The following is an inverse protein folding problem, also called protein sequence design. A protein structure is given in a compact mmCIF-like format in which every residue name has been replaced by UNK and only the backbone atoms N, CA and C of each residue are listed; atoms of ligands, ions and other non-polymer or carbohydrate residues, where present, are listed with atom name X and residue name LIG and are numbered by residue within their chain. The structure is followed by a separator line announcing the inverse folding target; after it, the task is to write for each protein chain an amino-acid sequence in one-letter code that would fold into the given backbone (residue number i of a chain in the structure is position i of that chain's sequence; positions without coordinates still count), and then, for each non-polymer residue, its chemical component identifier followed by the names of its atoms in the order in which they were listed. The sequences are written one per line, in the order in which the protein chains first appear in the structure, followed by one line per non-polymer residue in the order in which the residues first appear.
data_IF_950293333801
#
_entry.id   IF_950293333801
#
_cell.length_a   1.000
_cell.length_b   1.000
_cell.length_c   1.000
_cell.angle_alpha   90.00
_cell.angle_beta   90.00
_cell.angle_gamma   90.00
#
_symmetry.space_group_name_H-M   'P 1'
#
loop_
_entity.id
_entity.type
_entity.pdbx_description
1 polymer ?
#
# COMPACT_ATOMS: atom_id res chain seq x y z
N UNK A 1 32.11 -17.39 17.09
CA UNK A 1 31.24 -16.16 15.53
C UNK A 1 30.24 -17.65 15.82
N UNK A 2 28.57 -17.57 15.87
CA UNK A 2 27.61 -18.25 16.04
C UNK A 2 27.36 -17.96 14.40
N UNK A 3 27.16 -18.66 13.58
CA UNK A 3 26.50 -18.85 11.83
C UNK A 3 25.26 -19.34 12.25
N UNK A 4 24.76 -18.03 11.93
CA UNK A 4 23.07 -17.43 12.28
C UNK A 4 22.54 -18.76 11.16
N UNK A 5 21.80 -19.74 11.80
CA UNK A 5 20.78 -20.54 11.01
C UNK A 5 19.66 -19.64 10.69
N UNK A 6 19.68 -19.16 9.20
CA UNK A 6 18.77 -18.17 8.62
C UNK A 6 17.44 -19.32 9.38
N UNK A 7 16.45 -18.96 10.30
CA UNK A 7 15.26 -19.56 10.34
C UNK A 7 14.68 -19.50 9.26
N UNK A 8 13.84 -20.79 8.73
CA UNK A 8 13.06 -21.10 7.78
C UNK A 8 11.90 -20.03 7.62
N UNK A 9 11.83 -20.09 9.05
CA UNK A 9 10.47 -18.20 9.34
C UNK A 9 10.64 -17.43 8.53
N UNK A 10 12.38 -16.80 8.84
CA UNK A 10 12.74 -15.26 8.20
C UNK A 10 12.83 -15.62 6.81
N UNK A 11 13.01 -16.87 6.34
CA UNK A 11 12.99 -16.96 4.61
C UNK A 11 11.78 -16.91 3.94
N UNK A 12 10.96 -17.22 4.52
CA UNK A 12 9.25 -16.98 4.57
C UNK A 12 9.18 -15.40 4.23
N UNK A 13 9.40 -14.51 5.67
CA UNK A 13 9.26 -13.54 5.74
C UNK A 13 9.96 -12.70 4.15
N UNK A 14 10.76 -12.91 3.99
CA UNK A 14 11.73 -11.94 2.85
C UNK A 14 11.16 -12.42 1.64
N UNK A 15 10.42 -13.72 0.99
CA UNK A 15 9.76 -14.06 0.28
C UNK A 15 8.23 -13.35 -0.02
N UNK A 16 8.07 -13.46 1.05
CA UNK A 16 6.39 -12.76 0.57
C UNK A 16 6.88 -10.86 1.12
N UNK A 17 8.01 -10.53 1.73
CA UNK A 17 7.86 -9.03 1.40
C UNK A 17 8.61 -8.69 -0.21
N UNK A 18 9.47 -9.62 -0.90
CA UNK A 18 9.75 -9.42 -2.16
C UNK A 18 8.71 -9.38 -3.13
N UNK A 19 7.83 -10.62 -2.78
CA UNK A 19 6.67 -10.66 -3.81
C UNK A 19 5.78 -9.47 -3.62
N UNK A 20 5.59 -9.11 -2.16
CA UNK A 20 4.70 -7.70 -1.91
C UNK A 20 5.23 -6.47 -3.05
N UNK A 21 6.65 -6.66 -2.84
CA UNK A 21 7.48 -5.00 -3.17
C UNK A 21 7.12 -5.43 -4.54
N UNK A 22 7.45 -6.91 -5.75
CA UNK A 22 7.37 -6.82 -7.11
C UNK A 22 5.56 -6.51 -6.95
N UNK A 23 4.87 -6.81 -6.52
CA UNK A 23 3.10 -6.59 -6.77
C UNK A 23 3.07 -4.95 -6.45
N UNK A 24 3.58 -3.88 -5.67
CA UNK A 24 3.34 -2.44 -5.71
C UNK A 24 4.51 -1.84 -7.03
N UNK A 25 5.47 -2.74 -7.40
CA UNK A 25 5.82 -1.90 -8.96
C UNK A 25 5.12 -2.22 -10.11
N UNK A 26 4.58 -3.15 -10.26
CA UNK A 26 3.49 -3.80 -11.34
C UNK A 26 2.47 -2.72 -10.96
N UNK A 27 1.88 -2.44 -9.93
CA UNK A 27 0.77 -1.21 -9.96
C UNK A 27 1.06 -0.17 -10.10
N UNK A 28 2.25 0.44 -9.62
CA UNK A 28 2.60 1.71 -10.17
C UNK A 28 2.90 1.93 -11.34
N UNK A 29 3.34 0.91 -12.15
CA UNK A 29 3.60 0.39 -13.58
C UNK A 29 2.36 0.98 -14.45
N UNK A 30 0.94 -0.28 -13.73
CA UNK A 30 -0.37 -0.01 -14.79
C UNK A 30 -0.47 1.28 -14.39
N UNK A 31 -0.54 2.28 -13.22
CA UNK A 31 -1.35 3.54 -13.22
C UNK A 31 -0.12 4.67 -13.69
N UNK A 32 1.16 4.39 -14.27
CA UNK A 32 1.60 5.25 -15.21
C UNK A 32 1.01 4.59 -16.40
N UNK A 33 0.97 3.83 -16.56
CA UNK A 33 0.89 3.54 -18.25
C UNK A 33 -1.38 4.03 -18.55
N UNK A 34 -1.92 3.77 -17.20
CA UNK A 34 -3.43 3.90 -17.55
C UNK A 34 -3.31 5.38 -17.50
N UNK A 35 -2.34 6.34 -16.58
CA UNK A 35 -2.62 8.03 -16.70
C UNK A 35 -2.63 8.60 -17.48
N UNK A 36 -1.73 8.07 -19.10
CA UNK A 36 -1.89 8.56 -20.41
C UNK A 36 -3.06 8.70 -21.19
N UNK A 37 -4.12 7.91 -20.19
CA UNK A 37 -5.43 7.70 -21.45
C UNK A 37 -6.37 7.93 -20.39
N UNK A 38 -6.45 7.83 -18.75
CA UNK A 38 -7.36 8.06 -17.69
C UNK A 38 -6.28 9.60 -16.94
N UNK A 39 -8.21 10.44 -16.55
CA UNK A 39 -7.53 10.99 -15.16
C UNK A 39 -7.73 10.42 -13.81
N UNK A 40 -6.60 10.64 -13.40
CA UNK A 40 -6.10 10.50 -11.84
C UNK A 40 -7.31 9.66 -10.79
N UNK A 41 -8.42 10.66 -10.96
CA UNK A 41 -9.90 10.63 -10.48
C UNK A 41 -10.53 9.16 -11.05
N UNK A 42 -10.43 8.67 -12.30
CA UNK A 42 -11.15 7.60 -12.30
C UNK A 42 -10.08 6.38 -12.08
N UNK A 43 -8.67 6.57 -12.42
CA UNK A 43 -7.95 5.48 -11.93
C UNK A 43 -8.10 5.24 -9.94
N UNK A 44 -8.43 5.89 -9.45
CA UNK A 44 -8.72 6.08 -7.70
C UNK A 44 -9.68 5.30 -7.75
N UNK A 45 -11.18 5.48 -9.26
CA UNK A 45 -12.12 4.61 -8.49
C UNK A 45 -11.89 3.07 -8.72
N UNK A 46 -11.23 3.10 -9.74
CA UNK A 46 -11.44 1.36 -10.51
C UNK A 46 -9.78 0.71 -9.31
N UNK A 47 -9.58 1.60 -8.83
CA UNK A 47 -8.29 0.93 -7.50
C UNK A 47 -9.29 0.33 -6.87
N UNK A 48 -10.27 1.77 -6.18
CA UNK A 48 -10.78 1.40 -4.85
C UNK A 48 -11.62 0.34 -4.74
N UNK A 49 -12.12 0.72 -5.89
CA UNK A 49 -13.64 -0.64 -5.84
C UNK A 49 -12.91 -2.32 -6.50
N UNK A 50 -11.81 -2.54 -6.77
CA UNK A 50 -11.38 -3.41 -7.07
C UNK A 50 -10.71 -3.99 -5.94
N UNK A 51 -9.94 -3.10 -4.94
CA UNK A 51 -9.53 -3.42 -3.87
C UNK A 51 -10.94 -3.47 -2.76
N UNK A 52 -11.88 -3.21 -2.71
CA UNK A 52 -13.01 -3.24 -2.06
C UNK A 52 -13.38 -4.17 -2.02
N UNK A 53 -14.00 -5.13 -3.51
CA UNK A 53 -14.14 -6.13 -4.01
C UNK A 53 -13.29 -7.31 -3.20
N UNK A 54 -11.76 -7.61 -3.18
CA UNK A 54 -11.32 -8.16 -3.15
C UNK A 54 -11.34 -8.42 -1.95
N UNK A 55 -10.81 -7.41 -0.87
CA UNK A 55 -10.81 -7.36 0.79
C UNK A 55 -12.89 -7.97 1.29
N UNK A 56 -13.68 -7.52 0.67
CA UNK A 56 -14.65 -8.03 0.53
C UNK A 56 -15.21 -9.34 0.51
N UNK A 57 -14.41 -10.09 -0.37
CA UNK A 57 -14.76 -11.16 -0.96
C UNK A 57 -13.71 -12.18 0.20
N UNK A 58 -12.12 -12.20 0.73
CA UNK A 58 -11.13 -12.06 1.64
C UNK A 58 -12.46 -12.32 3.21
N UNK A 59 -12.79 -11.11 3.40
CA UNK A 59 -13.98 -11.06 4.71
C UNK A 59 -14.54 -11.95 4.82
N UNK A 60 -15.48 -12.01 3.90
CA UNK A 60 -16.50 -13.10 3.80
C UNK A 60 -16.15 -14.68 3.84
N UNK A 61 -15.18 -15.07 3.28
CA UNK A 61 -14.19 -16.36 3.35
C UNK A 61 -13.90 -16.35 4.73
N UNK A 62 -13.16 -15.41 5.22
CA UNK A 62 -12.84 -15.65 6.76
C UNK A 62 -14.02 -15.49 7.79
N UNK A 63 -15.41 -15.26 7.51
CA UNK A 63 -16.02 -15.06 8.41
C UNK A 63 -16.15 -13.77 9.38
N UNK A 64 -15.23 -12.79 8.83
CA UNK A 64 -15.36 -11.95 10.11
C UNK A 64 -16.45 -10.66 9.11
N UNK A 65 -16.80 -10.10 10.41
CA UNK A 65 -17.50 -9.00 10.25
C UNK A 65 -16.85 -7.93 9.82
N UNK A 66 -17.27 -7.56 7.90
CA UNK A 66 -17.26 -6.35 7.32
C UNK A 66 -17.59 -5.18 8.04
N UNK A 67 -18.30 -5.25 8.82
CA UNK A 67 -19.33 -4.17 9.07
C UNK A 67 -18.84 -4.00 10.75
N UNK A 68 -18.04 -3.97 11.60
CA UNK A 68 -17.83 -3.72 12.98
C UNK A 68 -18.09 -1.96 13.49
N UNK A 69 -19.30 -1.99 13.86
CA UNK A 69 -19.96 -0.08 14.00
C UNK A 69 -19.12 0.06 15.45
N UNK A 70 -18.08 -0.78 16.27
CA UNK A 70 -17.32 0.06 16.93
C UNK A 70 -15.95 0.51 16.44
N UNK A 71 -15.67 -0.03 15.40
CA UNK A 71 -14.30 0.40 14.11
C UNK A 71 -14.52 1.39 13.96
N UNK A 72 -15.93 1.61 13.36
CA UNK A 72 -16.04 2.81 12.62
C UNK A 72 -16.16 4.27 13.58
N UNK A 73 -16.22 3.76 14.63
CA UNK A 73 -17.00 4.73 15.99
C UNK A 73 -15.27 5.20 16.27
N UNK A 74 -13.93 4.70 16.29
CA UNK A 74 -12.78 4.75 16.43
C UNK A 74 -12.21 5.85 15.61
N UNK A 75 -12.20 7.22 16.60
CA UNK A 75 -11.47 8.50 16.24
C UNK A 75 -10.07 8.18 14.89
N UNK A 76 -8.77 6.92 16.46
CA UNK A 76 -7.79 6.90 15.78
C UNK A 76 -7.75 5.95 14.03
N UNK A 77 -8.71 5.03 14.48
CA UNK A 77 -8.87 4.70 12.87
C UNK A 77 -9.36 5.16 11.40
N UNK A 78 -10.12 6.18 12.01
CA UNK A 78 -10.83 7.41 11.45
C UNK A 78 -9.87 8.33 10.64
N UNK A 79 -8.91 8.94 11.36
CA UNK A 79 -7.85 9.83 11.37
C UNK A 79 -6.74 9.19 10.31
N UNK A 80 -6.57 7.86 10.56
CA UNK A 80 -5.96 6.42 10.08
C UNK A 80 -6.08 6.67 8.65
N UNK A 81 -7.20 6.10 8.33
CA UNK A 81 -7.52 5.92 7.12
C UNK A 81 -8.22 7.51 5.97
N UNK A 82 -8.40 8.84 6.93
CA UNK A 82 -8.03 9.99 6.11
C UNK A 82 -7.12 9.99 5.44
N UNK A 83 -5.98 9.74 6.55
CA UNK A 83 -4.38 10.41 6.16
C UNK A 83 -3.84 8.81 4.97
N UNK A 84 -4.60 7.85 5.03
CA UNK A 84 -4.30 6.93 3.91
C UNK A 84 -4.81 7.34 2.63
N UNK A 85 -5.82 8.02 2.47
CA UNK A 85 -6.82 8.11 1.49
C UNK A 85 -5.99 9.58 0.91
N UNK A 86 -5.81 10.52 1.65
CA UNK A 86 -4.84 11.70 1.50
C UNK A 86 -3.55 11.02 0.60
N UNK A 87 -3.00 10.55 1.08
CA UNK A 87 -1.83 9.80 1.02
C UNK A 87 -1.71 8.97 -0.51
N UNK A 88 -2.59 8.10 -0.70
CA UNK A 88 -2.95 7.42 -2.15
C UNK A 88 -3.36 8.48 -3.39
N UNK A 89 -4.24 9.50 -2.78
CA UNK A 89 -4.05 10.92 -3.75
C UNK A 89 -2.67 11.19 -4.19
N UNK A 90 -2.41 12.04 -3.18
CA UNK A 90 -1.13 12.81 -3.41
C UNK A 90 0.41 11.89 -4.71
N UNK A 91 0.31 10.12 -4.17
CA UNK A 91 1.05 9.42 -4.66
C UNK A 91 0.89 8.74 -6.26
N UNK A 92 -0.48 8.77 -6.17
CA UNK A 92 -1.17 8.67 -7.68
C UNK A 92 -1.35 10.17 -8.23
N UNK A 93 -1.24 10.69 -8.12
CA UNK A 93 -0.96 12.81 -8.60
C UNK A 93 0.14 12.54 -8.88
N UNK A 94 1.38 12.16 -7.87
CA UNK A 94 2.96 12.30 -8.52
C UNK A 94 3.05 11.31 -9.33
N UNK A 95 2.66 10.43 -9.49
CA UNK A 95 2.98 9.11 -10.62
C UNK A 95 2.74 9.46 -11.71
N UNK A 96 1.64 9.88 -11.99
CA UNK A 96 0.83 10.48 -13.21
C UNK A 96 1.50 11.85 -14.25
N UNK A 97 1.84 12.51 -12.63
CA UNK A 97 2.76 14.07 -13.70
C UNK A 97 4.42 13.82 -13.29
N UNK A 98 5.24 12.89 -13.02
CA UNK A 98 6.75 12.83 -12.70
C UNK A 98 6.61 11.20 -13.54
N UNK A 99 8.15 11.72 -13.86
CA UNK A 99 8.93 10.57 -14.34
C UNK A 99 8.82 9.08 -13.26
N UNK A 100 8.56 7.60 -13.17
CA UNK A 100 8.22 6.70 -12.58
C UNK A 100 9.32 6.53 -11.18
N UNK A 101 10.67 6.75 -12.12
CA UNK A 101 12.06 6.48 -11.64
C UNK A 101 12.49 7.85 -10.11
N UNK A 102 11.79 9.17 -10.07
CA UNK A 102 11.98 10.12 -9.51
C UNK A 102 11.16 9.67 -8.68
N UNK A 103 9.73 9.60 -8.53
CA UNK A 103 8.72 8.72 -7.29
C UNK A 103 9.20 7.68 -6.81
N UNK A 104 9.86 7.22 -7.68
CA UNK A 104 10.00 5.10 -6.51
C UNK A 104 11.78 5.92 -6.01
N UNK A 105 12.27 6.60 -6.37
CA UNK A 105 13.31 7.23 -5.62
C UNK A 105 13.34 7.87 -4.54
N UNK A 106 11.80 8.56 -4.11
CA UNK A 106 11.30 9.19 -2.92
C UNK A 106 10.87 8.33 -2.52
N UNK A 107 10.02 7.29 -2.78
CA UNK A 107 9.72 6.30 -1.95
C UNK A 107 10.21 5.41 -1.53
N UNK A 108 11.76 5.27 -2.06
CA UNK A 108 12.75 4.27 -0.87
C UNK A 108 13.14 4.80 0.25
N UNK A 109 13.09 6.51 0.43
CA UNK A 109 13.56 7.05 1.75
C UNK A 109 12.53 7.06 2.52
N UNK A 110 11.41 6.80 2.32
CA UNK A 110 10.11 6.25 3.19
C UNK A 110 10.60 5.23 4.66
N UNK A 111 11.25 4.27 3.97
CA UNK A 111 11.99 3.55 5.92
C UNK A 111 12.68 4.25 6.80
N UNK A 112 13.32 5.11 5.86
CA UNK A 112 14.89 5.63 6.95
C UNK A 112 13.83 6.94 7.58
N UNK A 113 12.74 7.36 6.54
CA UNK A 113 12.13 8.33 7.85
C UNK A 113 10.91 7.80 8.79
N UNK A 114 10.55 6.67 8.21
CA UNK A 114 10.01 6.18 9.70
C UNK A 114 10.71 5.55 10.80
N UNK A 115 11.88 5.24 10.48
CA UNK A 115 13.00 4.59 11.45
C UNK A 115 12.99 5.43 12.30
N UNK A 116 13.45 6.92 11.77
CA UNK A 116 13.72 7.94 12.78
C UNK A 116 12.76 8.72 13.21
N UNK A 117 11.56 8.66 12.53
CA UNK A 117 10.29 9.03 13.60
C UNK A 117 10.19 7.69 14.50
N UNK A 118 10.47 6.79 14.59
CA UNK A 118 10.39 6.25 15.58
C UNK A 118 11.62 5.96 16.44
N UNK A 119 12.67 6.79 16.13
CA UNK A 119 13.73 6.19 17.04
C UNK A 119 13.67 8.02 18.34
N UNK A 120 12.54 9.01 17.69
CA UNK A 120 12.18 9.72 18.54
C UNK A 120 10.78 9.38 19.69
#
# INVERSE_FOLDING_TARGET
MKKGKLSLKNLYGIIYMTLAMAGFALEDLIIKMLSAFMPVSQILIYIGLFAGLVFYIIAKFNKTAVFDRNILRDNMLRLRTLADMLGAVFIITAISMVPLSTVSSILQATPLLVTLGAAI
#
